data_IF_570128862821
#
_entry.id   IF_570128862821
#
_cell.length_a   1.000
_cell.length_b   1.000
_cell.length_c   1.000
_cell.angle_alpha   90.00
_cell.angle_beta   90.00
_cell.angle_gamma   90.00
#
_symmetry.space_group_name_H-M   'P 1'
#
loop_
_entity.id
_entity.type
_entity.pdbx_description
1 polymer ?
#
# COMPACT_ATOMS: atom_id res chain seq x y z
N UNK A 1 0.07 22.96 -3.93
CA UNK A 1 -0.70 22.36 -4.05
C UNK A 1 -0.63 20.75 -2.89
N UNK A 2 0.69 20.08 -3.73
CA UNK A 2 0.68 18.80 -3.13
C UNK A 2 0.60 18.88 -1.32
N UNK A 3 1.50 19.81 -0.73
CA UNK A 3 1.99 19.40 0.65
C UNK A 3 0.42 19.82 1.24
N UNK A 4 -0.17 20.94 0.88
CA UNK A 4 -1.83 21.43 1.15
C UNK A 4 -2.73 20.17 1.35
N UNK A 5 -2.59 19.26 0.35
CA UNK A 5 -3.30 18.07 0.18
C UNK A 5 -2.93 16.60 0.96
N UNK A 6 -1.22 16.44 1.37
CA UNK A 6 -0.64 16.01 2.24
C UNK A 6 -0.62 16.48 3.87
N UNK A 7 -1.13 17.43 4.08
CA UNK A 7 -0.59 17.84 5.49
C UNK A 7 -1.62 17.11 6.46
N UNK A 8 -3.03 16.65 6.24
CA UNK A 8 -3.34 15.69 7.30
C UNK A 8 -2.98 14.39 7.39
N UNK A 9 -1.91 13.44 6.43
CA UNK A 9 -1.50 12.02 6.37
C UNK A 9 -0.26 12.45 7.62
N UNK A 10 0.19 11.50 7.87
CA UNK A 10 1.48 11.48 8.30
C UNK A 10 2.62 11.44 7.71
N UNK A 11 3.68 12.64 8.43
CA UNK A 11 4.94 12.68 7.76
C UNK A 11 5.94 11.37 7.57
N UNK A 12 6.58 10.89 7.07
CA UNK A 12 7.13 9.52 6.63
C UNK A 12 6.52 8.51 6.01
N UNK A 13 4.80 8.52 5.81
CA UNK A 13 4.49 8.05 5.03
C UNK A 13 4.73 7.55 3.49
N UNK A 14 5.42 6.87 2.66
CA UNK A 14 5.28 7.06 1.57
C UNK A 14 4.06 7.01 0.46
N UNK A 15 3.67 7.65 0.03
CA UNK A 15 2.53 8.16 -0.67
C UNK A 15 2.72 8.51 -1.85
N UNK A 16 2.27 7.28 -3.38
CA UNK A 16 2.58 7.38 -4.44
C UNK A 16 1.55 8.70 -5.04
N UNK A 17 1.95 9.32 -6.22
CA UNK A 17 1.57 10.55 -6.73
C UNK A 17 2.02 9.54 -8.08
N UNK A 18 0.60 9.96 -9.28
CA UNK A 18 0.39 9.94 -10.64
C UNK A 18 0.16 11.50 -11.11
N UNK A 19 1.29 11.75 -11.91
CA UNK A 19 1.56 13.31 -12.12
C UNK A 19 0.88 13.14 -14.01
N UNK A 20 -0.16 13.45 -14.41
CA UNK A 20 -0.63 13.81 -15.87
C UNK A 20 0.09 14.52 -16.20
N UNK A 21 0.88 15.02 -17.34
CA UNK A 21 1.81 16.26 -17.91
C UNK A 21 0.64 16.44 -19.03
N UNK A 22 0.23 17.43 -19.74
CA UNK A 22 -0.46 17.71 -20.61
C UNK A 22 0.40 18.44 -21.82
N UNK A 23 0.34 18.60 -23.21
CA UNK A 23 0.51 19.44 -24.25
C UNK A 23 0.98 21.17 -23.73
N UNK A 24 0.39 21.66 -23.33
CA UNK A 24 0.09 22.90 -22.49
C UNK A 24 0.82 23.49 -21.49
N UNK A 25 1.70 22.35 -20.96
CA UNK A 25 2.70 21.90 -19.89
C UNK A 25 1.56 22.59 -18.85
N UNK A 26 0.55 21.89 -18.83
CA UNK A 26 -0.52 22.02 -17.35
C UNK A 26 0.26 20.71 -16.80
N UNK A 27 -0.21 20.24 -15.62
CA UNK A 27 -0.24 19.14 -14.73
C UNK A 27 -1.35 19.07 -13.91
N UNK A 28 -2.02 17.62 -13.98
CA UNK A 28 -2.76 17.19 -12.42
C UNK A 28 -1.91 16.18 -12.14
N UNK A 29 -2.16 16.09 -10.86
CA UNK A 29 -1.71 14.74 -9.92
C UNK A 29 -2.56 14.66 -8.98
N UNK A 30 -3.14 12.68 -9.33
CA UNK A 30 -3.75 12.26 -8.07
C UNK A 30 -3.24 11.81 -7.65
N UNK A 31 -2.95 12.01 -5.95
CA UNK A 31 -2.55 11.43 -4.63
C UNK A 31 -3.57 10.02 -4.27
N UNK A 32 -2.70 9.02 -4.21
CA UNK A 32 -2.98 7.45 -3.72
C UNK A 32 -2.98 7.57 -2.25
N UNK A 33 -3.39 6.42 -1.86
CA UNK A 33 -2.93 5.38 -0.51
C UNK A 33 -2.29 4.94 -0.45
N UNK A 34 -1.57 4.58 0.45
CA UNK A 34 -0.25 4.33 1.19
C UNK A 34 0.39 3.35 -0.04
N UNK A 35 1.20 2.70 -0.34
CA UNK A 35 1.46 1.57 -0.87
C UNK A 35 1.08 0.25 0.08
N UNK A 36 0.96 -0.65 -0.87
CA UNK A 36 0.08 -2.49 -0.48
C UNK A 36 1.49 -2.78 0.66
N UNK A 37 2.80 -2.61 0.09
CA UNK A 37 4.20 -3.59 0.74
C UNK A 37 4.10 -2.52 2.19
N UNK A 38 4.15 -1.18 2.17
CA UNK A 38 4.06 -0.36 3.55
C UNK A 38 3.33 -0.68 4.07
N UNK A 39 1.86 -0.69 4.30
CA UNK A 39 1.12 -1.29 4.75
C UNK A 39 0.70 -2.56 5.46
N UNK A 40 1.18 -3.28 4.47
CA UNK A 40 1.59 -5.11 5.69
C UNK A 40 3.04 -5.42 6.06
N UNK A 41 4.16 -4.20 5.98
CA UNK A 41 5.39 -4.47 6.63
C UNK A 41 4.56 -3.71 8.01
N UNK A 42 4.39 -2.35 8.10
CA UNK A 42 3.97 -1.45 9.04
C UNK A 42 2.71 -2.52 10.02
N UNK A 43 1.58 -3.39 9.37
CA UNK A 43 0.95 -4.22 10.11
C UNK A 43 1.83 -5.55 10.73
N UNK A 44 2.74 -5.90 10.42
CA UNK A 44 3.44 -7.11 10.91
C UNK A 44 5.02 -5.96 11.94
N UNK A 45 4.77 -5.05 12.38
CA UNK A 45 5.12 -4.56 13.28
C UNK A 45 6.99 -4.81 12.54
N UNK A 46 7.04 -4.66 11.30
CA UNK A 46 8.54 -4.94 10.67
C UNK A 46 9.05 -3.74 10.01
N UNK A 47 10.17 -3.15 10.89
CA UNK A 47 11.24 -2.05 10.59
C UNK A 47 11.47 -1.94 8.98
N UNK A 48 11.02 -0.95 8.43
CA UNK A 48 11.35 -0.44 7.30
C UNK A 48 13.20 0.18 7.26
N UNK A 49 13.96 -1.19 6.66
CA UNK A 49 15.60 -0.59 6.85
C UNK A 49 15.52 -0.39 4.91
N UNK A 50 16.10 1.18 5.42
CA UNK A 50 16.00 2.07 3.89
C UNK A 50 17.05 0.94 2.70
N UNK A 51 16.39 0.94 1.85
CA UNK A 51 16.87 0.22 0.64
C UNK A 51 16.54 -1.23 0.34
N UNK A 52 16.04 -1.79 1.33
CA UNK A 52 15.21 -2.87 0.85
C UNK A 52 13.60 -2.91 1.63
N UNK A 53 13.08 -3.37 0.58
CA UNK A 53 11.97 -4.05 0.73
C UNK A 53 12.32 -5.87 1.39
N UNK A 54 12.77 -6.22 2.67
CA UNK A 54 12.93 -7.04 3.00
C UNK A 54 11.98 -7.97 2.27
N UNK A 55 12.40 -9.39 1.87
CA UNK A 55 11.65 -10.30 0.85
C UNK A 55 12.06 -10.19 -0.48
N UNK A 56 13.51 -9.20 -0.87
CA UNK A 56 13.91 -9.83 -2.24
C UNK A 56 14.34 -11.18 -2.45
N UNK A 57 14.19 -11.81 -1.53
CA UNK A 57 14.19 -13.38 -1.50
C UNK A 57 13.11 -14.01 -1.29
N UNK A 58 11.97 -14.46 -1.99
CA UNK A 58 10.68 -15.18 -1.54
C UNK A 58 10.86 -16.33 -0.77
N UNK A 59 11.56 -16.39 -0.52
CA UNK A 59 12.16 -17.65 0.95
C UNK A 59 11.77 -17.35 2.74
N UNK A 60 12.61 -15.82 2.53
CA UNK A 60 12.42 -15.68 3.98
C UNK A 60 10.98 -15.00 4.63
N UNK A 61 10.58 -15.49 5.53
CA UNK A 61 9.36 -15.09 6.40
C UNK A 61 9.56 -14.15 7.10
N UNK A 62 9.69 -12.68 7.05
CA UNK A 62 9.96 -11.24 7.76
C UNK A 62 9.10 -10.95 8.83
N UNK A 63 7.64 -11.27 8.54
CA UNK A 63 6.39 -11.22 9.92
C UNK A 63 5.34 -11.74 9.57
N UNK A 64 4.23 -12.01 9.80
CA UNK A 64 2.59 -12.55 10.36
C UNK A 64 1.88 -11.97 10.69
N UNK A 65 0.75 -11.92 9.86
CA UNK A 65 -0.61 -11.24 10.17
C UNK A 65 -1.89 -11.50 10.12
N UNK A 66 -2.72 -11.54 10.75
CA UNK A 66 -4.05 -11.81 10.54
C UNK A 66 -5.14 -11.56 9.70
N UNK A 67 -5.89 -12.03 9.20
CA UNK A 67 -7.33 -11.81 8.16
C UNK A 67 -7.70 -10.86 8.64
N UNK A 68 -7.94 -10.00 9.93
CA UNK A 68 -8.31 -9.05 10.01
C UNK A 68 -7.66 -8.11 9.59
N UNK A 69 -6.52 -7.51 9.60
CA UNK A 69 -5.55 -6.95 8.95
C UNK A 69 -5.36 -6.36 7.70
N UNK A 70 -5.81 -7.63 6.84
CA UNK A 70 -5.70 -7.86 5.17
C UNK A 70 -6.95 -7.26 5.26
N UNK A 71 -7.95 -7.55 5.87
CA UNK A 71 -9.35 -6.77 5.57
C UNK A 71 -9.21 -5.33 5.55
N UNK A 72 -8.90 -4.87 6.85
CA UNK A 72 -8.75 -2.96 6.91
C UNK A 72 -7.62 -2.45 5.91
N UNK A 73 -6.47 -3.27 5.40
CA UNK A 73 -5.83 -2.84 4.35
C UNK A 73 -6.57 -2.80 3.12
N UNK A 74 -7.60 -3.60 2.64
CA UNK A 74 -8.28 -4.05 1.52
C UNK A 74 -9.39 -2.82 1.69
N UNK A 75 -9.89 -2.62 2.39
CA UNK A 75 -10.74 -1.29 3.16
C UNK A 75 -10.40 0.01 2.89
N UNK A 76 -9.11 -0.17 3.06
CA UNK A 76 -8.29 1.17 2.76
C UNK A 76 -8.03 1.57 1.61
N UNK A 77 -7.84 0.34 0.81
CA UNK A 77 -7.12 0.27 -0.62
C UNK A 77 -8.45 0.87 -1.36
N UNK A 78 -9.71 0.35 -1.14
CA UNK A 78 -11.30 0.06 -1.74
C UNK A 78 -11.46 1.61 -1.99
N UNK A 79 -11.34 2.67 -0.90
CA UNK A 79 -11.65 4.12 -0.69
C UNK A 79 -10.68 4.56 -1.97
N UNK A 80 -10.17 4.15 -2.69
CA UNK A 80 -9.73 4.68 -4.05
C UNK A 80 -10.85 4.59 -5.44
N UNK A 81 -11.27 5.74 -5.85
CA UNK A 81 -12.23 5.92 -6.62
C UNK A 81 -11.53 4.64 -7.98
N UNK A 82 -10.65 4.20 -8.28
CA UNK A 82 -9.79 3.78 -9.49
C UNK A 82 -10.19 1.55 -9.00
N UNK A 83 -10.20 1.61 -7.53
CA UNK A 83 -10.66 0.46 -7.14
C UNK A 83 -11.90 -0.06 -6.21
N UNK A 84 -12.97 1.38 -5.83
CA UNK A 84 -14.13 1.39 -5.86
C UNK A 84 -14.90 0.59 -5.89
N UNK A 85 -15.09 0.19 -7.78
CA UNK A 85 -15.28 -0.96 -8.10
C UNK A 85 -15.15 -2.49 -8.11
N UNK A 86 -13.94 -2.51 -7.65
CA UNK A 86 -13.75 -3.66 -7.29
C UNK A 86 -14.42 -4.86 -5.44
N UNK A 87 -14.66 -5.78 -6.10
CA UNK A 87 -15.08 -6.23 -4.49
C UNK A 87 -14.21 -6.50 -3.61
N UNK A 88 -14.40 -6.25 -2.05
CA UNK A 88 -13.91 -6.12 -1.23
C UNK A 88 -13.13 -8.10 -0.95
N UNK A 89 -13.58 -8.80 -1.44
CA UNK A 89 -13.06 -10.16 -1.26
C UNK A 89 -11.59 -10.30 -2.22
N UNK A 90 -12.43 -9.83 -4.05
CA UNK A 90 -10.89 -9.77 -4.65
C UNK A 90 -9.68 -8.94 -4.14
N UNK A 91 -10.63 -7.82 -3.40
CA UNK A 91 -9.34 -6.70 -3.09
C UNK A 91 -8.57 -7.71 -2.21
N UNK A 92 -9.05 -8.20 -0.91
CA UNK A 92 -8.12 -9.39 0.04
C UNK A 92 -7.92 -10.07 -0.43
N UNK A 93 -7.79 -10.79 -1.50
CA UNK A 93 -7.08 -11.88 -2.14
C UNK A 93 -5.55 -10.98 -2.93
N UNK A 94 -5.64 -9.76 -3.71
CA UNK A 94 -4.62 -9.24 -4.17
C UNK A 94 -3.84 -8.71 -2.80
N UNK A 95 -4.37 -8.56 -1.79
CA UNK A 95 -3.55 -7.91 -0.81
C UNK A 95 -2.54 -9.14 -0.15
N UNK A 96 -3.43 -10.94 0.00
CA UNK A 96 -2.80 -12.07 0.59
C UNK A 96 -1.68 -12.24 -0.79
N UNK A 97 -2.04 -11.94 -1.66
CA UNK A 97 -1.06 -12.08 -2.91
C UNK A 97 0.43 -11.49 -3.01
N UNK A 98 0.38 -9.86 -2.48
CA UNK A 98 1.24 -8.98 -2.31
C UNK A 98 1.91 -9.27 -0.81
N UNK A 99 1.25 -9.63 -0.13
CA UNK A 99 1.95 -9.75 1.24
C UNK A 99 2.84 -11.28 0.94
N UNK A 100 2.52 -12.16 0.36
CA UNK A 100 3.75 -13.38 -0.25
C UNK A 100 4.69 -12.73 -0.92
N UNK A 101 4.55 -11.80 -1.89
CA UNK A 101 5.57 -11.06 -2.14
C UNK A 101 6.69 -10.18 -1.34
N UNK A 102 6.28 -9.71 -0.32
CA UNK A 102 7.05 -9.08 0.62
C UNK A 102 7.29 -9.91 1.54
N UNK A 103 6.84 -11.61 1.82
CA UNK A 103 7.51 -12.31 2.87
C UNK A 103 7.09 -12.29 4.20
N UNK A 104 5.40 -11.36 4.29
CA UNK A 104 4.57 -11.20 5.39
C UNK A 104 3.84 -12.53 4.59
N UNK A 105 3.96 -13.36 6.17
CA UNK A 105 2.55 -14.73 5.93
C UNK A 105 1.43 -14.30 6.64
N UNK A 106 0.13 -14.74 6.28
CA UNK A 106 -0.99 -14.75 6.73
C UNK A 106 -1.27 -16.01 7.30
N UNK A 107 -1.82 -15.43 8.66
CA UNK A 107 -2.89 -16.50 9.53
C UNK A 107 -4.01 -16.10 9.65
N UNK A 108 -4.97 -17.51 9.88
CA UNK A 108 -6.15 -17.50 10.09
C UNK A 108 -6.59 -16.81 11.12
#
# INVERSE_FOLDING_TARGET
EFNARTAHMTPGIPIPARVTVRPDRSFHFEIRTPTTSYLLLKAANVELKKGKLKGKSGNEIVGTISLKHVFEIAKIKQSELRLSGLSLEGLCKSVISSAKSVGVEVKP
#
